data_IF_934284067176
#
_entry.id   IF_934284067176
#
_cell.length_a   1.000
_cell.length_b   1.000
_cell.length_c   1.000
_cell.angle_alpha   90.00
_cell.angle_beta   90.00
_cell.angle_gamma   90.00
#
_symmetry.space_group_name_H-M   'P 1'
#
loop_
_entity.id
_entity.type
_entity.pdbx_description
1 polymer ?
#
# COMPACT_ATOMS: atom_id res chain seq x y z
N UNK A 1 1.03 42.97 41.36
CA UNK A 1 1.54 41.82 40.51
C UNK A 1 3.15 41.56 40.31
N UNK A 2 3.65 41.05 40.95
CA UNK A 2 4.98 40.98 40.46
C UNK A 2 4.97 40.31 39.13
N UNK A 3 6.06 40.38 38.27
CA UNK A 3 6.34 40.39 36.87
C UNK A 3 7.72 40.15 36.58
N UNK A 4 8.65 39.54 37.66
CA UNK A 4 9.57 38.70 37.51
C UNK A 4 9.83 37.17 36.73
N UNK A 5 9.82 37.56 35.27
CA UNK A 5 9.88 36.33 34.40
C UNK A 5 11.09 36.96 33.60
N UNK A 6 12.06 36.06 33.56
CA UNK A 6 13.53 36.63 32.78
C UNK A 6 13.42 36.65 31.36
N UNK A 7 13.95 37.79 30.98
CA UNK A 7 13.85 37.79 29.30
C UNK A 7 14.14 37.11 28.47
N UNK A 8 14.64 36.21 28.90
CA UNK A 8 14.91 34.85 28.28
C UNK A 8 13.72 34.03 27.76
N UNK A 9 12.75 33.92 28.93
CA UNK A 9 11.68 33.18 29.03
C UNK A 9 10.94 33.86 27.51
N UNK A 10 10.62 34.82 27.55
CA UNK A 10 10.05 36.21 26.44
C UNK A 10 10.66 35.69 25.06
N UNK A 11 11.90 35.39 24.93
CA UNK A 11 12.79 35.45 23.63
C UNK A 11 12.36 33.83 23.26
N UNK A 12 12.50 32.85 24.30
CA UNK A 12 11.90 31.66 23.97
C UNK A 12 10.67 31.29 22.67
N UNK A 13 9.38 32.31 22.93
CA UNK A 13 8.30 32.10 22.49
C UNK A 13 8.22 32.65 21.29
N UNK A 14 9.53 33.86 20.75
CA UNK A 14 8.96 33.91 19.52
C UNK A 14 10.25 33.18 18.64
N UNK A 15 10.97 32.33 19.23
CA UNK A 15 12.30 31.58 18.60
C UNK A 15 10.93 30.10 18.12
N UNK A 16 10.82 29.84 16.75
CA UNK A 16 10.10 28.54 16.84
C UNK A 16 10.98 26.96 17.43
N UNK A 17 9.89 26.46 17.95
CA UNK A 17 10.55 24.95 18.53
C UNK A 17 11.51 24.50 16.89
N UNK A 18 12.68 24.43 17.77
CA UNK A 18 13.41 22.89 17.10
C UNK A 18 12.51 22.23 16.01
N UNK A 19 12.33 22.07 15.11
CA UNK A 19 11.61 21.37 14.18
C UNK A 19 12.32 19.77 14.39
N UNK A 20 11.75 18.93 15.56
CA UNK A 20 12.59 18.07 15.09
C UNK A 20 12.10 17.35 14.03
N UNK A 21 13.42 17.36 13.01
CA UNK A 21 13.16 16.67 11.61
C UNK A 21 12.58 14.94 12.05
N UNK A 22 11.08 15.09 12.06
CA UNK A 22 10.78 13.77 11.43
C UNK A 22 10.78 12.90 10.29
N UNK A 23 12.17 12.16 10.90
CA UNK A 23 12.89 11.07 10.19
C UNK A 23 11.48 10.51 8.76
N UNK A 24 11.20 11.39 7.72
CA UNK A 24 10.01 10.84 6.84
C UNK A 24 10.71 10.10 6.19
N UNK A 25 10.81 8.63 6.74
CA UNK A 25 11.19 7.66 5.91
C UNK A 25 9.61 6.99 5.17
N UNK A 26 9.50 7.68 4.47
CA UNK A 26 8.12 7.41 3.65
C UNK A 26 8.86 7.49 2.69
N UNK A 27 8.61 6.33 1.94
CA UNK A 27 9.41 5.93 0.17
C UNK A 27 7.95 6.48 -0.29
N UNK A 28 7.78 7.54 -0.89
CA UNK A 28 7.04 8.04 -1.58
C UNK A 28 7.58 7.37 -3.26
N UNK A 29 6.89 7.14 -3.50
CA UNK A 29 6.88 6.66 -5.49
C UNK A 29 7.67 7.72 -5.83
N UNK A 30 8.55 7.05 -6.80
CA UNK A 30 8.98 8.51 -7.89
C UNK A 30 8.03 8.77 -9.02
N UNK A 31 7.37 7.42 -9.31
CA UNK A 31 6.68 7.71 -11.01
C UNK A 31 5.09 6.66 -10.68
N UNK A 32 4.39 6.44 -11.61
CA UNK A 32 2.79 5.40 -11.76
C UNK A 32 3.42 4.23 -11.85
N UNK A 33 4.33 3.81 -12.65
CA UNK A 33 4.76 2.27 -12.93
C UNK A 33 5.70 1.81 -11.60
N UNK A 34 6.52 2.66 -10.68
CA UNK A 34 6.90 2.41 -9.24
C UNK A 34 5.91 2.13 -7.83
N UNK A 35 5.06 3.13 -8.22
CA UNK A 35 3.60 2.93 -7.44
C UNK A 35 3.00 1.61 -7.37
N UNK A 36 2.70 1.19 -8.69
CA UNK A 36 2.28 -0.26 -8.98
C UNK A 36 3.25 -1.39 -8.46
N UNK A 37 4.59 -1.12 -8.90
CA UNK A 37 5.41 -1.90 -8.51
C UNK A 37 5.86 -2.17 -7.07
N UNK A 38 5.76 -0.90 -6.72
CA UNK A 38 5.52 -0.64 -5.05
C UNK A 38 4.77 -1.42 -4.05
N UNK A 39 3.65 -1.19 -4.55
CA UNK A 39 3.02 -1.78 -4.35
C UNK A 39 2.05 -3.04 -4.52
N UNK A 40 2.51 -3.73 -5.72
CA UNK A 40 2.65 -4.95 -5.88
C UNK A 40 3.79 -5.89 -5.10
N UNK A 41 4.59 -5.67 -4.80
CA UNK A 41 5.94 -5.94 -3.93
C UNK A 41 5.46 -6.36 -2.28
N UNK A 42 5.06 -4.84 -1.80
CA UNK A 42 4.28 -5.14 -0.06
C UNK A 42 3.04 -5.84 -0.38
N UNK A 43 2.42 -6.09 -1.38
CA UNK A 43 1.38 -6.95 -1.10
C UNK A 43 1.52 -8.14 -1.24
N UNK A 44 2.97 -8.76 -2.46
CA UNK A 44 3.46 -9.86 -2.30
C UNK A 44 3.66 -10.66 -0.69
N UNK A 45 4.48 -9.76 -0.69
CA UNK A 45 4.97 -10.38 1.39
C UNK A 45 4.55 -10.26 2.28
N UNK A 46 2.67 -9.36 2.26
CA UNK A 46 2.13 -9.15 3.39
C UNK A 46 1.37 -11.04 3.05
N UNK A 47 1.17 -10.89 1.91
CA UNK A 47 0.17 -12.27 1.44
C UNK A 47 1.28 -13.40 1.74
N UNK A 48 2.31 -13.52 1.65
CA UNK A 48 3.45 -14.33 1.39
C UNK A 48 3.43 -15.02 3.04
N UNK A 49 4.05 -14.04 4.01
CA UNK A 49 3.33 -13.85 5.40
C UNK A 49 2.57 -14.29 5.78
N UNK A 50 1.75 -13.99 5.63
CA UNK A 50 0.44 -14.97 6.37
C UNK A 50 -0.37 -16.25 5.98
N UNK A 51 -0.01 -17.29 7.27
CA UNK A 51 -0.24 -18.58 7.16
C UNK A 51 -1.29 -19.08 6.84
N UNK A 52 -2.51 -17.81 7.13
CA UNK A 52 -4.44 -18.38 7.08
C UNK A 52 -4.41 -18.62 5.46
N UNK A 53 -3.82 -17.93 4.80
CA UNK A 53 -4.18 -17.88 3.41
C UNK A 53 -3.24 -19.59 2.89
N UNK A 54 -4.09 -20.21 2.00
CA UNK A 54 -3.35 -21.53 1.55
C UNK A 54 -2.21 -20.90 0.21
N UNK A 55 -1.53 -21.76 -0.24
CA UNK A 55 -0.51 -21.01 -1.16
C UNK A 55 -0.95 -21.21 -2.49
N UNK A 56 -2.26 -22.16 -2.96
CA UNK A 56 -2.85 -21.89 -4.04
C UNK A 56 -3.85 -20.35 -4.25
N UNK A 57 -4.31 -20.04 -2.94
CA UNK A 57 -5.31 -18.89 -2.58
C UNK A 57 -4.22 -17.56 -3.05
N UNK A 58 -2.83 -17.58 -2.66
CA UNK A 58 -2.19 -16.56 -2.69
C UNK A 58 -2.07 -14.93 -3.49
N UNK A 59 -2.04 -16.22 -5.33
CA UNK A 59 -2.20 -15.23 -6.13
C UNK A 59 -3.50 -14.37 -6.32
N UNK A 60 -4.79 -15.59 -5.74
CA UNK A 60 -5.89 -14.75 -6.02
C UNK A 60 -6.31 -13.70 -4.75
N UNK A 61 -5.44 -13.98 -3.76
CA UNK A 61 -5.86 -12.96 -2.64
C UNK A 61 -4.73 -11.47 -2.80
N UNK A 62 -3.59 -11.81 -3.38
CA UNK A 62 -2.69 -10.56 -3.97
C UNK A 62 -3.61 -9.81 -4.99
N UNK A 63 -4.14 -10.25 -6.01
CA UNK A 63 -5.21 -9.65 -6.74
C UNK A 63 -6.41 -9.06 -5.88
N UNK A 64 -6.75 -9.62 -5.38
CA UNK A 64 -7.42 -9.13 -4.57
C UNK A 64 -7.33 -7.70 -3.67
N UNK A 65 -6.08 -8.03 -2.71
CA UNK A 65 -5.73 -6.82 -2.05
C UNK A 65 -5.18 -5.48 -3.29
N UNK A 66 -4.87 -5.89 -4.30
CA UNK A 66 -4.36 -5.08 -5.16
C UNK A 66 -5.84 -4.21 -5.93
N UNK A 67 -6.90 -5.02 -5.79
CA UNK A 67 -7.77 -4.76 -6.54
C UNK A 67 -8.74 -3.35 -5.37
N UNK A 68 -8.97 -3.96 -4.01
CA UNK A 68 -9.63 -3.06 -2.99
C UNK A 68 -8.55 -1.58 -3.13
N UNK A 69 -7.14 -1.73 -3.03
CA UNK A 69 -6.17 -0.46 -3.13
C UNK A 69 -5.67 0.34 -4.27
N UNK A 70 -7.50 -0.26 -5.68
CA UNK A 70 -7.60 0.79 -6.92
C UNK A 70 -6.11 0.68 -7.85
N UNK A 71 -5.29 -0.36 -7.44
CA UNK A 71 -3.87 -0.52 -8.19
C UNK A 71 -4.67 -0.63 -10.16
N UNK A 72 -5.66 -1.26 -10.00
CA UNK A 72 -6.22 -1.68 -11.79
C UNK A 72 -6.65 -0.36 -12.12
N UNK A 73 -6.96 0.30 -11.56
CA UNK A 73 -7.55 2.00 -12.54
C UNK A 73 -6.04 2.54 -12.83
N UNK A 74 -5.13 2.07 -13.01
CA UNK A 74 -3.47 2.26 -13.37
C UNK A 74 -3.85 2.08 -15.01
N UNK A 75 -3.38 2.76 -15.62
CA UNK A 75 -3.07 1.52 -17.03
C UNK A 75 -1.81 0.89 -16.74
N UNK A 76 -2.25 -0.11 -17.53
CA UNK A 76 -0.91 -1.24 -17.92
C UNK A 76 -0.72 -1.87 -16.22
N UNK A 77 -1.52 -1.85 -15.27
CA UNK A 77 -1.10 -2.08 -14.03
C UNK A 77 -1.24 -3.81 -14.11
N UNK A 78 -2.55 -4.45 -14.94
CA UNK A 78 -2.92 -5.49 -15.26
C UNK A 78 -1.84 -6.60 -15.97
N UNK A 79 -1.17 -5.96 -16.81
CA UNK A 79 0.03 -6.18 -17.18
C UNK A 79 1.28 -6.50 -16.40
N UNK A 80 1.74 -5.75 -15.55
CA UNK A 80 2.30 -5.96 -14.74
C UNK A 80 2.57 -7.14 -13.87
N UNK A 81 1.28 -6.97 -12.90
CA UNK A 81 0.65 -8.23 -12.06
C UNK A 81 0.67 -8.89 -12.74
N UNK A 82 0.04 -9.47 -13.73
CA UNK A 82 0.44 -10.83 -14.80
C UNK A 82 1.57 -11.24 -14.70
N UNK A 83 2.54 -10.25 -15.61
CA UNK A 83 3.89 -10.79 -15.52
C UNK A 83 4.83 -10.93 -14.11
N UNK A 84 4.67 -10.18 -12.88
CA UNK A 84 5.00 -10.67 -11.62
C UNK A 84 4.90 -12.04 -11.14
N UNK A 85 3.72 -11.69 -11.04
CA UNK A 85 2.80 -13.21 -10.46
C UNK A 85 2.97 -14.40 -11.35
N UNK A 86 3.65 -14.16 -12.50
CA UNK A 86 3.46 -15.15 -13.53
C UNK A 86 2.33 -16.20 -13.53
N UNK A 87 1.28 -15.09 -14.15
CA UNK A 87 -0.32 -15.71 -14.46
C UNK A 87 -0.83 -15.23 -15.79
N UNK A 88 -1.77 -15.55 -16.04
CA UNK A 88 -1.97 -14.54 -17.77
C UNK A 88 -2.80 -13.82 -17.14
N UNK A 89 -2.96 -12.62 -18.19
CA UNK A 89 -3.54 -11.48 -17.96
C UNK A 89 -5.49 -12.01 -18.06
N UNK A 90 -5.66 -12.81 -18.69
CA UNK A 90 -7.22 -13.69 -18.49
C UNK A 90 -7.63 -13.88 -17.22
N UNK A 91 -6.18 -14.35 -16.55
CA UNK A 91 -6.64 -15.00 -14.95
C UNK A 91 -6.80 -13.56 -14.01
N UNK A 92 -5.76 -12.95 -14.08
CA UNK A 92 -5.66 -11.32 -13.29
C UNK A 92 -7.29 -10.91 -14.02
N UNK A 93 -7.80 -10.60 -14.94
CA UNK A 93 -9.05 -10.25 -15.36
C UNK A 93 -10.06 -11.01 -14.67
N UNK A 94 -9.82 -12.33 -14.47
CA UNK A 94 -11.13 -13.76 -14.36
C UNK A 94 -11.47 -13.42 -12.39
N UNK A 95 -10.39 -13.35 -11.76
CA UNK A 95 -10.61 -12.89 -10.55
C UNK A 95 -11.06 -11.42 -10.12
N UNK A 96 -10.46 -10.14 -10.92
CA UNK A 96 -11.23 -8.67 -10.88
C UNK A 96 -12.83 -9.02 -10.75
N UNK A 97 -13.45 -9.73 -11.85
CA UNK A 97 -14.56 -10.30 -12.44
C UNK A 97 -15.41 -10.88 -11.46
N UNK A 98 -14.72 -11.88 -10.40
CA UNK A 98 -15.30 -12.73 -9.74
C UNK A 98 -15.38 -11.73 -8.28
N UNK A 99 -14.70 -11.06 -8.46
CA UNK A 99 -14.89 -10.08 -7.05
C UNK A 99 -16.22 -9.04 -7.37
N UNK A 100 -16.17 -8.51 -8.60
CA UNK A 100 -16.97 -7.29 -8.94
C UNK A 100 -18.42 -8.15 -8.66
N UNK A 101 -18.40 -9.80 -8.85
CA UNK A 101 -19.88 -10.09 -9.13
C UNK A 101 -20.07 -10.86 -7.56
N UNK A 102 -19.21 -10.52 -6.58
CA UNK A 102 -19.96 -11.30 -5.37
C UNK A 102 -19.47 -13.08 -5.24
N UNK A 103 -18.74 -13.61 -6.68
CA UNK A 103 -18.74 -14.52 -6.60
C UNK A 103 -17.38 -15.44 -5.29
N UNK A 104 -17.34 -15.03 -4.72
CA UNK A 104 -16.10 -15.27 -3.65
C UNK A 104 -16.18 -16.26 -2.85
N UNK A 105 -17.13 -16.44 -2.41
CA UNK A 105 -17.80 -17.70 -1.57
C UNK A 105 -17.44 -18.91 -1.92
N UNK A 106 -17.42 -19.26 -3.02
CA UNK A 106 -17.22 -20.54 -3.80
C UNK A 106 -15.77 -21.24 -3.78
N UNK A 107 -14.76 -20.92 -3.09
CA UNK A 107 -13.57 -21.86 -3.52
C UNK A 107 -12.64 -22.27 -2.58
N UNK A 108 -13.25 -22.32 -0.84
CA UNK A 108 -12.93 -23.24 -0.34
C UNK A 108 -13.13 -24.35 0.29
N UNK A 109 -13.47 -25.00 -0.35
CA UNK A 109 -14.15 -26.21 -0.16
C UNK A 109 -12.65 -27.65 -0.68
#
# INVERSE_FOLDING_TARGET
MNLDVPFSQIMSTFMPPEMQQVDSNVNFASSVDDLVMQTLEFTIEEVSADRNVSNNAKNRQIVLNLYEKGIFDIKDAINQVADRLNISKHTVYLYIRQFKNGDFQGQER
#
